data_IF_932232564669
#
_entry.id   IF_932232564669
#
_cell.length_a   1.000
_cell.length_b   1.000
_cell.length_c   1.000
_cell.angle_alpha   90.00
_cell.angle_beta   90.00
_cell.angle_gamma   90.00
#
_symmetry.space_group_name_H-M   'P 1'
#
loop_
_entity.id
_entity.type
_entity.pdbx_description
1 polymer ?
#
# COMPACT_ATOMS: atom_id res chain seq x y z
N UNK A 1 26.81 2.48 -32.02
CA UNK A 1 25.95 2.55 -30.72
C UNK A 1 24.50 2.32 -30.36
N UNK A 2 24.52 1.42 -30.77
CA UNK A 2 22.99 0.43 -30.11
C UNK A 2 23.21 -0.29 -29.30
N UNK A 3 24.48 -0.69 -28.69
CA UNK A 3 23.90 -1.81 -27.34
C UNK A 3 24.18 -0.88 -26.41
N UNK A 4 23.98 0.62 -26.46
CA UNK A 4 23.63 1.75 -24.79
C UNK A 4 22.65 2.03 -24.92
N UNK A 5 21.81 2.27 -26.26
CA UNK A 5 20.53 2.64 -26.31
C UNK A 5 19.44 1.20 -25.79
N UNK A 6 19.83 0.01 -26.18
CA UNK A 6 19.26 -1.29 -25.42
C UNK A 6 19.04 -1.10 -24.05
N UNK A 7 20.88 -0.97 -23.56
CA UNK A 7 20.52 -1.39 -22.29
C UNK A 7 20.09 -0.21 -21.35
N UNK A 8 19.92 0.73 -21.35
CA UNK A 8 18.94 2.17 -21.06
C UNK A 8 17.57 1.74 -20.95
N UNK A 9 16.87 1.35 -22.23
CA UNK A 9 15.70 0.99 -22.20
C UNK A 9 15.31 0.03 -21.49
N UNK A 10 16.03 -0.99 -21.27
CA UNK A 10 15.81 -2.25 -20.44
C UNK A 10 15.48 -2.03 -19.36
N UNK A 11 16.59 -0.99 -18.63
CA UNK A 11 16.58 -0.66 -17.12
C UNK A 11 14.98 0.18 -16.58
N UNK A 12 15.01 1.40 -17.41
CA UNK A 12 14.16 1.99 -17.60
C UNK A 12 12.82 1.37 -17.31
N UNK A 13 12.67 0.20 -18.16
CA UNK A 13 11.14 -0.32 -17.67
C UNK A 13 11.23 -1.53 -16.99
N UNK A 14 12.08 -1.87 -16.59
CA UNK A 14 12.39 -2.64 -15.28
C UNK A 14 11.81 -1.89 -14.12
N UNK A 15 12.52 -0.21 -13.81
CA UNK A 15 12.06 0.74 -13.19
C UNK A 15 10.38 0.93 -13.20
N UNK A 16 9.74 0.97 -14.41
CA UNK A 16 8.63 0.93 -14.24
C UNK A 16 7.66 -0.21 -14.38
N UNK A 17 8.44 -1.23 -14.04
CA UNK A 17 7.55 -2.25 -13.60
C UNK A 17 7.39 -2.46 -12.33
N UNK A 18 8.81 -1.87 -11.69
CA UNK A 18 8.29 -2.15 -10.10
C UNK A 18 7.43 -0.95 -9.82
N UNK A 19 7.33 0.02 -10.39
CA UNK A 19 6.66 1.36 -9.62
C UNK A 19 4.87 0.84 -9.81
N UNK A 20 4.85 0.47 -11.06
CA UNK A 20 3.67 0.24 -11.47
C UNK A 20 3.29 -1.12 -10.87
N UNK A 21 4.12 -1.85 -10.19
CA UNK A 21 3.72 -3.00 -9.39
C UNK A 21 3.60 -2.92 -7.86
N UNK A 22 4.23 -1.45 -7.44
CA UNK A 22 4.18 -1.06 -6.11
C UNK A 22 2.69 -0.28 -6.05
N UNK A 23 2.28 0.24 -7.33
CA UNK A 23 0.74 1.46 -7.30
C UNK A 23 -0.02 0.38 -7.36
N UNK A 24 0.13 -1.04 -7.87
CA UNK A 24 -0.84 -1.74 -8.14
C UNK A 24 -1.54 -2.36 -6.30
N UNK A 25 -0.55 -2.29 -5.73
CA UNK A 25 -0.69 -2.84 -4.72
C UNK A 25 -1.25 -2.07 -3.75
N UNK A 26 -1.06 -0.34 -3.63
CA UNK A 26 -1.57 0.58 -2.90
C UNK A 26 -3.05 0.87 -3.63
N UNK A 27 -3.74 0.73 -4.85
CA UNK A 27 -4.57 0.40 -5.86
C UNK A 27 -5.40 -0.72 -4.96
N UNK A 28 -5.20 -1.87 -5.12
CA UNK A 28 -5.95 -3.13 -4.47
C UNK A 28 -6.55 -2.83 -3.27
N UNK A 29 -5.42 -2.20 -2.17
CA UNK A 29 -5.55 -2.17 -0.81
C UNK A 29 -6.47 -1.23 -0.46
N UNK A 30 -6.69 0.25 -1.57
CA UNK A 30 -7.80 1.28 -1.50
C UNK A 30 -9.08 0.90 -2.32
N UNK A 31 -9.06 -0.18 -2.88
CA UNK A 31 -10.38 -0.60 -3.34
C UNK A 31 -11.19 -1.76 -2.54
N UNK A 32 -10.24 -2.41 -1.95
CA UNK A 32 -10.76 -3.20 -0.96
C UNK A 32 -11.33 -2.39 0.63
N UNK A 33 -10.48 -1.58 0.63
CA UNK A 33 -10.67 -0.65 1.74
C UNK A 33 -12.44 0.29 1.10
N UNK A 34 -12.36 1.13 0.32
CA UNK A 34 -13.07 1.72 -0.27
C UNK A 34 -14.89 0.58 0.19
N UNK A 35 -14.80 -0.65 -0.71
CA UNK A 35 -15.53 -1.58 -0.04
C UNK A 35 -16.25 -2.06 0.66
N UNK A 36 -15.65 -2.23 2.15
CA UNK A 36 -15.49 -2.96 3.41
C UNK A 36 -16.32 -1.30 3.94
N UNK A 37 -16.01 -0.10 4.13
CA UNK A 37 -16.55 0.82 4.16
C UNK A 37 -18.21 1.28 4.01
N UNK A 38 -18.43 0.76 2.15
CA UNK A 38 -19.06 1.02 1.45
C UNK A 38 -20.61 -0.15 2.18
N UNK A 39 -19.97 -1.31 2.34
CA UNK A 39 -21.14 -2.51 3.19
C UNK A 39 -21.16 -2.61 4.57
N UNK A 40 -20.17 -1.91 5.65
CA UNK A 40 -19.85 -2.25 6.93
C UNK A 40 -19.91 -0.73 7.77
N UNK A 41 -19.82 0.23 6.86
CA UNK A 41 -20.23 1.24 7.59
C UNK A 41 -18.79 1.89 8.65
N UNK A 42 -19.08 2.61 9.28
CA UNK A 42 -18.19 2.44 10.49
C UNK A 42 -17.65 1.13 11.15
N UNK A 43 -17.79 0.09 10.98
CA UNK A 43 -16.84 -1.18 11.59
C UNK A 43 -16.31 -1.79 10.13
N UNK A 44 -16.40 -1.02 9.52
CA UNK A 44 -15.79 -1.74 8.13
C UNK A 44 -14.66 -0.91 7.94
N UNK A 45 -14.38 0.04 8.20
CA UNK A 45 -13.05 0.84 8.91
C UNK A 45 -11.82 -0.61 9.56
N UNK A 46 -12.33 -0.58 10.93
CA UNK A 46 -11.99 -1.61 11.88
C UNK A 46 -11.70 -2.76 11.01
N UNK A 47 -12.46 -3.68 10.50
CA UNK A 47 -12.79 -4.62 9.74
C UNK A 47 -11.41 -4.91 8.86
N UNK A 48 -11.34 -4.00 7.70
CA UNK A 48 -11.03 -3.60 6.71
C UNK A 48 -10.14 -3.67 7.20
N UNK A 49 -8.93 -2.88 7.83
CA UNK A 49 -8.12 -2.68 8.57
C UNK A 49 -7.33 -3.82 8.86
N UNK A 50 -7.81 -4.78 9.97
CA UNK A 50 -7.80 -5.97 10.06
C UNK A 50 -7.20 -6.91 9.04
N UNK A 51 -8.24 -7.11 7.89
CA UNK A 51 -8.12 -7.99 6.82
C UNK A 51 -7.00 -7.94 5.70
N UNK A 52 -6.69 -6.07 6.27
CA UNK A 52 -5.79 -5.81 4.80
C UNK A 52 -4.41 -6.00 5.81
N UNK A 53 -4.11 -5.70 7.25
CA UNK A 53 -2.97 -6.32 7.44
C UNK A 53 -2.82 -7.72 7.56
N UNK A 54 -3.66 -8.83 7.79
CA UNK A 54 -3.77 -10.38 7.52
C UNK A 54 -3.33 -10.70 6.24
N UNK A 55 -3.43 -9.85 4.99
CA UNK A 55 -3.65 -9.82 3.97
C UNK A 55 -1.83 -9.61 3.30
N UNK A 56 -1.72 -8.76 4.27
CA UNK A 56 -0.06 -8.32 3.88
C UNK A 56 1.14 -9.14 4.74
N UNK A 57 0.26 -9.17 5.78
CA UNK A 57 1.42 -10.76 6.49
C UNK A 57 1.35 -12.13 5.72
N UNK A 58 0.36 -12.55 5.03
CA UNK A 58 -0.09 -13.74 4.27
C UNK A 58 0.98 -13.50 3.11
N UNK A 59 1.03 -11.88 2.37
CA UNK A 59 1.99 -11.60 1.74
C UNK A 59 3.40 -11.95 2.05
N UNK A 60 3.47 -11.35 2.94
CA UNK A 60 5.27 -11.16 3.31
C UNK A 60 5.52 -12.67 3.91
N UNK A 61 4.70 -13.73 4.27
CA UNK A 61 4.79 -15.19 4.59
C UNK A 61 5.05 -15.96 3.50
N UNK A 62 3.98 -15.83 2.17
CA UNK A 62 3.65 -17.27 1.53
C UNK A 62 4.65 -16.52 -0.09
N UNK A 63 5.36 -15.63 0.47
CA UNK A 63 6.23 -14.88 -1.16
C UNK A 63 7.70 -14.59 -1.13
N UNK A 64 8.08 -15.06 -2.22
CA UNK A 64 9.92 -15.01 -2.01
C UNK A 64 10.32 -13.35 -2.19
N UNK A 65 11.05 -12.96 -1.27
CA UNK A 65 11.65 -11.72 -1.68
C UNK A 65 12.05 -10.34 -2.53
N UNK A 66 12.02 -11.71 -3.60
CA UNK A 66 12.02 -11.13 -5.31
C UNK A 66 10.91 -10.96 -6.12
N UNK A 67 9.93 -12.11 -6.20
CA UNK A 67 8.52 -12.08 -6.50
C UNK A 67 8.03 -10.54 -6.45
N UNK A 68 7.27 -10.46 -7.82
CA UNK A 68 6.33 -9.78 -8.45
C UNK A 68 5.55 -9.20 -7.65
N UNK A 69 4.78 -10.08 -6.52
CA UNK A 69 3.77 -10.07 -5.85
C UNK A 69 4.24 -9.74 -4.13
N UNK A 70 5.88 -9.62 -3.73
CA UNK A 70 6.41 -9.25 -2.75
C UNK A 70 6.23 -7.65 -3.14
N UNK A 71 6.53 -7.22 -4.14
CA UNK A 71 6.54 -5.46 -4.85
C UNK A 71 5.10 -5.04 -4.34
N UNK A 72 4.10 -5.96 -4.93
CA UNK A 72 2.62 -5.46 -4.83
C UNK A 72 2.46 -5.29 -3.07
N UNK A 73 2.89 -6.10 -2.60
CA UNK A 73 2.47 -6.82 -0.81
C UNK A 73 3.56 -4.96 -0.58
N UNK A 74 4.83 -4.22 -0.71
CA UNK A 74 5.19 -3.48 -0.23
C UNK A 74 4.63 -2.46 -0.50
N UNK A 75 3.56 -2.31 -1.75
CA UNK A 75 3.01 -0.97 -2.00
C UNK A 75 1.91 -1.03 -1.32
N UNK A 76 0.86 -2.52 -0.66
CA UNK A 76 -0.28 -2.31 0.51
C UNK A 76 0.13 -2.23 1.54
N UNK A 77 1.91 -2.60 2.09
CA UNK A 77 1.88 -2.09 3.32
C UNK A 77 2.02 -0.75 3.54
N UNK A 78 2.42 -0.11 2.51
CA UNK A 78 3.09 1.74 2.69
C UNK A 78 1.79 2.54 2.44
N UNK A 79 0.62 2.11 1.91
CA UNK A 79 -1.13 2.33 2.27
C UNK A 79 -1.62 2.45 3.71
N UNK A 80 -1.38 1.26 4.27
CA UNK A 80 -1.76 1.04 5.62
C UNK A 80 -1.08 1.92 6.55
N UNK A 81 0.51 1.72 6.70
CA UNK A 81 1.25 2.75 7.50
C UNK A 81 1.12 4.68 7.15
N UNK A 82 0.42 4.95 5.85
CA UNK A 82 0.02 6.12 5.83
C UNK A 82 -0.82 6.62 6.69
N UNK A 83 -1.77 5.60 6.06
CA UNK A 83 -3.35 5.55 6.46
C UNK A 83 -3.30 5.68 8.60
N UNK A 84 -2.27 4.70 9.31
CA UNK A 84 -2.37 5.26 10.31
C UNK A 84 -1.44 6.16 10.79
N UNK A 85 -0.22 6.73 10.28
CA UNK A 85 0.39 7.74 10.47
C UNK A 85 -0.34 9.25 10.36
N UNK A 86 -1.48 9.06 9.18
CA UNK A 86 -2.39 10.38 9.22
C UNK A 86 -3.43 10.35 10.35
N UNK A 87 -3.94 9.12 11.08
CA UNK A 87 -4.85 9.10 12.29
C UNK A 87 -4.03 9.59 13.40
N UNK A 88 -2.30 8.96 13.47
CA UNK A 88 -2.36 9.77 14.75
C UNK A 88 -2.24 10.96 14.78
N UNK A 89 -1.48 11.76 13.62
CA UNK A 89 -1.17 13.17 13.39
C UNK A 89 -2.44 13.68 13.78
N UNK A 90 -3.98 12.99 12.73
CA UNK A 90 -4.70 14.13 13.24
C UNK A 90 -5.44 14.32 14.28
N UNK A 91 -5.13 12.87 15.37
CA UNK A 91 -5.43 12.77 16.73
C UNK A 91 -4.80 13.60 17.96
N UNK A 92 -3.50 13.99 17.28
CA UNK A 92 -3.12 15.03 17.75
C UNK A 92 -3.05 16.02 17.92
N UNK A 93 -3.92 16.37 16.24
CA UNK A 93 -4.35 18.23 16.29
C UNK A 93 -5.59 18.20 16.94
N UNK A 94 -6.66 17.00 16.70
CA UNK A 94 -7.72 17.27 17.57
C UNK A 94 -7.62 17.18 19.05
N UNK A 95 -6.88 16.31 19.89
CA UNK A 95 -6.78 16.69 21.41
C UNK A 95 -5.82 17.90 21.77
N UNK A 96 -4.75 19.01 20.93
CA UNK A 96 -3.53 20.00 20.94
C UNK A 96 -5.23 20.59 20.90
N UNK A 97 -6.32 21.07 19.80
CA UNK A 97 -7.10 22.00 20.47
C UNK A 97 -8.65 22.21 21.35
N UNK A 98 -8.44 20.55 21.71
CA UNK A 98 -9.08 20.78 22.68
C UNK A 98 -8.80 21.33 24.13
N UNK A 99 -7.84 21.73 24.08
CA UNK A 99 -7.55 22.39 25.69
C UNK A 99 -7.50 24.33 25.45
N UNK A 100 -8.15 24.89 25.08
CA UNK A 100 -8.19 26.00 25.13
C UNK A 100 -9.76 26.68 24.76
#
# INVERSE_FOLDING_TARGET
MKIILTTKTDSLTKILENISLFLFGIFITSTLFAIFIKYLKETGIWIGLAICVILIFCGFYYTDKNTALRKITWGAMSSIVLIIGLLIIGLKILSGLSFK
#
